data_IF_310604283780
#
_entry.id   IF_310604283780
#
_cell.length_a   1.000
_cell.length_b   1.000
_cell.length_c   1.000
_cell.angle_alpha   90.00
_cell.angle_beta   90.00
_cell.angle_gamma   90.00
#
_symmetry.space_group_name_H-M   'P 1'
#
loop_
_entity.id
_entity.type
_entity.pdbx_description
1 polymer ?
#
# COMPACT_ATOMS: atom_id res chain seq x y z
N UNK A 1 -41.96 51.16 42.13
CA UNK A 1 -41.47 51.68 40.83
C UNK A 1 -40.11 51.04 40.54
N UNK A 2 -39.68 50.40 39.29
CA UNK A 2 -38.83 49.58 38.24
C UNK A 2 -39.03 48.37 38.26
N UNK A 3 -39.48 47.65 37.42
CA UNK A 3 -39.51 46.64 37.11
C UNK A 3 -37.84 46.61 36.46
N UNK A 4 -37.00 45.04 36.53
CA UNK A 4 -36.14 44.94 36.02
C UNK A 4 -36.49 43.43 35.04
N UNK A 5 -37.11 43.28 33.99
CA UNK A 5 -37.46 42.15 32.99
C UNK A 5 -35.87 41.60 33.52
N UNK A 6 -35.79 39.71 33.13
CA UNK A 6 -34.49 39.29 32.93
C UNK A 6 -35.06 38.58 31.93
N UNK A 7 -34.55 39.35 30.97
CA UNK A 7 -34.29 38.31 29.65
C UNK A 7 -33.11 37.63 29.34
N UNK A 8 -33.74 36.49 29.71
CA UNK A 8 -33.32 34.61 28.89
C UNK A 8 -33.08 34.72 27.41
N UNK A 9 -31.82 34.63 27.12
CA UNK A 9 -31.43 34.62 25.97
C UNK A 9 -31.28 32.89 26.01
N UNK A 10 -32.26 32.07 25.51
CA UNK A 10 -32.00 30.41 24.97
C UNK A 10 -31.40 30.55 24.07
N UNK A 11 -29.98 30.04 24.24
CA UNK A 11 -28.95 29.95 22.78
C UNK A 11 -29.68 28.27 22.35
N UNK A 12 -30.34 28.35 21.58
CA UNK A 12 -30.78 27.45 20.70
C UNK A 12 -29.50 26.93 19.90
N UNK A 13 -28.65 25.67 20.10
CA UNK A 13 -27.85 25.22 19.66
C UNK A 13 -28.34 24.30 18.62
N UNK A 14 -28.16 24.85 17.17
CA UNK A 14 -29.05 24.22 16.01
C UNK A 14 -27.51 23.32 16.05
N UNK A 15 -27.97 21.81 16.37
CA UNK A 15 -27.02 20.79 16.02
C UNK A 15 -27.19 20.25 14.81
N UNK A 16 -26.44 21.24 13.73
CA UNK A 16 -26.79 20.88 12.11
C UNK A 16 -26.57 19.61 11.86
N UNK A 17 -27.02 18.15 12.01
CA UNK A 17 -27.13 17.00 11.50
C UNK A 17 -26.76 17.04 9.94
N UNK A 18 -25.51 17.20 9.67
CA UNK A 18 -25.33 17.05 8.22
C UNK A 18 -25.63 15.13 8.01
N UNK A 19 -27.02 15.27 7.36
CA UNK A 19 -27.46 14.55 7.10
C UNK A 19 -26.43 14.33 5.57
N UNK A 20 -25.10 13.40 5.65
CA UNK A 20 -24.13 13.16 4.70
C UNK A 20 -25.13 12.00 3.57
N UNK A 21 -25.04 13.64 2.69
CA UNK A 21 -25.51 12.50 1.29
C UNK A 21 -24.71 11.23 0.88
N UNK A 22 -24.96 10.43 1.58
CA UNK A 22 -24.33 8.68 1.42
C UNK A 22 -24.00 8.61 -0.53
N UNK A 23 -23.49 8.98 -0.54
CA UNK A 23 -23.14 9.28 -2.57
C UNK A 23 -21.99 8.58 -2.91
N UNK A 24 -21.97 7.43 -3.50
CA UNK A 24 -21.06 6.77 -3.85
C UNK A 24 -20.07 5.73 -3.01
N UNK A 25 -20.13 6.47 -2.01
CA UNK A 25 -19.32 5.02 -0.71
C UNK A 25 -19.69 3.87 -0.41
N UNK A 26 -21.24 4.04 -0.19
CA UNK A 26 -22.61 3.05 0.23
C UNK A 26 -22.32 2.12 -0.89
N UNK A 27 -22.61 2.91 -1.74
CA UNK A 27 -22.94 1.82 -3.11
C UNK A 27 -21.75 1.00 -3.52
N UNK A 28 -20.26 1.46 -3.38
CA UNK A 28 -19.19 0.75 -4.00
C UNK A 28 -19.56 -0.63 -2.63
N UNK A 29 -19.75 0.12 -1.35
CA UNK A 29 -19.61 -1.00 -0.09
C UNK A 29 -20.56 -1.93 -0.53
N UNK A 30 -21.48 -1.91 -0.98
CA UNK A 30 -22.69 -2.74 -1.50
C UNK A 30 -22.61 -3.34 -2.68
N UNK A 31 -22.18 -3.06 -3.49
CA UNK A 31 -21.59 -3.66 -4.88
C UNK A 31 -20.50 -5.08 -4.26
N UNK A 32 -19.61 -3.79 -3.45
CA UNK A 32 -18.73 -5.57 -3.23
C UNK A 32 -18.89 -6.49 -2.85
N UNK A 33 -19.83 -6.30 -1.49
CA UNK A 33 -20.24 -7.45 -1.01
C UNK A 33 -21.59 -8.08 -1.52
N UNK A 34 -21.99 -7.45 -2.36
CA UNK A 34 -22.98 -8.28 -3.29
C UNK A 34 -22.36 -9.34 -4.42
N UNK A 35 -21.12 -8.84 -4.90
CA UNK A 35 -20.23 -9.76 -5.61
C UNK A 35 -19.89 -11.11 -5.17
N UNK A 36 -19.01 -10.71 -3.52
CA UNK A 36 -18.47 -11.49 -2.95
C UNK A 36 -19.76 -12.16 -2.56
N UNK A 37 -20.99 -12.06 -2.17
CA UNK A 37 -22.07 -12.98 -1.64
C UNK A 37 -22.08 -14.03 -3.11
N UNK A 38 -22.20 -13.37 -4.25
CA UNK A 38 -22.67 -13.79 -5.55
C UNK A 38 -21.59 -14.41 -6.07
N UNK A 39 -20.47 -14.39 -5.33
CA UNK A 39 -19.24 -15.15 -5.77
C UNK A 39 -18.75 -14.79 -7.30
N UNK A 40 -19.09 -13.51 -7.88
CA UNK A 40 -19.08 -12.65 -8.80
C UNK A 40 -17.77 -12.12 -9.03
N UNK A 41 -16.59 -12.80 -9.13
CA UNK A 41 -15.25 -12.55 -8.79
C UNK A 41 -14.95 -11.55 -10.13
N UNK A 42 -15.73 -11.68 -11.20
CA UNK A 42 -15.27 -10.95 -12.53
C UNK A 42 -15.55 -9.70 -12.39
N UNK A 43 -16.76 -9.13 -11.64
CA UNK A 43 -17.46 -7.95 -11.32
C UNK A 43 -16.63 -7.32 -10.12
N UNK A 44 -15.69 -8.46 -9.19
CA UNK A 44 -15.43 -7.66 -7.87
C UNK A 44 -13.83 -7.16 -8.22
N UNK A 45 -13.39 -8.04 -9.16
CA UNK A 45 -11.85 -8.00 -9.96
C UNK A 45 -11.79 -6.13 -10.94
N UNK A 46 -13.30 -6.16 -10.93
CA UNK A 46 -13.39 -4.73 -11.88
C UNK A 46 -12.76 -3.87 -11.54
N UNK A 47 -12.87 -3.26 -9.70
CA UNK A 47 -13.55 -2.54 -9.20
C UNK A 47 -12.68 -2.59 -7.40
N UNK A 48 -12.27 -4.10 -7.16
CA UNK A 48 -11.84 -4.50 -6.42
C UNK A 48 -9.75 -4.51 -6.04
N UNK A 49 -9.18 -4.36 -5.11
CA UNK A 49 -7.95 -4.70 -5.45
C UNK A 49 -7.97 -5.66 -4.57
N UNK A 50 -8.77 -6.36 -3.87
CA UNK A 50 -8.62 -7.41 -2.40
C UNK A 50 -9.98 -7.84 -2.91
N UNK A 51 -10.03 -9.37 -1.99
CA UNK A 51 -10.98 -9.96 -2.25
C UNK A 51 -11.41 -10.63 -0.51
N UNK A 52 -12.57 -10.82 -0.14
CA UNK A 52 -13.09 -11.35 0.81
C UNK A 52 -13.67 -12.86 1.09
N UNK A 53 -13.23 -13.41 1.39
CA UNK A 53 -13.24 -15.04 1.34
C UNK A 53 -13.95 -15.71 1.95
N UNK A 54 -14.36 -14.82 3.00
CA UNK A 54 -15.60 -15.68 3.83
C UNK A 54 -17.01 -15.46 3.47
N UNK A 55 -17.85 -16.54 3.50
CA UNK A 55 -19.05 -16.07 2.94
C UNK A 55 -19.99 -15.36 3.78
N UNK A 56 -20.62 -14.38 2.87
CA UNK A 56 -21.12 -13.07 3.82
C UNK A 56 -22.69 -13.22 3.38
N UNK A 57 -23.22 -12.90 5.00
CA UNK A 57 -24.69 -13.06 5.07
C UNK A 57 -25.18 -11.48 5.30
N UNK A 58 -24.74 -11.01 5.64
CA UNK A 58 -25.38 -9.28 5.72
C UNK A 58 -23.92 -8.52 6.13
N UNK A 59 -24.62 -6.96 5.97
CA UNK A 59 -23.45 -6.18 6.04
C UNK A 59 -23.84 -5.03 6.38
N UNK A 60 -23.42 -4.28 6.95
CA UNK A 60 -23.71 -2.77 7.56
C UNK A 60 -22.64 -1.59 7.52
N UNK A 61 -22.85 -0.48 7.28
CA UNK A 61 -21.95 0.65 7.27
C UNK A 61 -22.37 1.12 8.56
N UNK A 62 -21.01 1.67 9.65
CA UNK A 62 -21.46 2.00 10.58
C UNK A 62 -20.73 3.53 10.41
N UNK A 63 -19.89 3.52 9.69
CA UNK A 63 -19.25 4.81 9.27
C UNK A 63 -18.51 5.20 8.31
N UNK A 64 -18.17 6.37 8.14
CA UNK A 64 -16.82 7.08 7.21
C UNK A 64 -16.07 8.05 7.81
N UNK A 65 -15.24 8.07 7.32
CA UNK A 65 -13.94 8.87 7.80
C UNK A 65 -12.91 9.29 6.27
N UNK A 66 -12.89 10.65 6.40
CA UNK A 66 -12.37 10.75 5.19
C UNK A 66 -10.67 11.60 5.25
N UNK A 67 -9.70 11.15 4.80
CA UNK A 67 -8.43 11.76 5.11
C UNK A 67 -8.21 13.01 3.95
N UNK A 68 -7.16 13.31 4.23
CA UNK A 68 -6.48 15.10 3.75
C UNK A 68 -5.92 13.88 2.15
N UNK A 69 -6.51 15.01 1.20
CA UNK A 69 -5.89 14.05 -0.34
C UNK A 69 -4.32 14.19 -0.60
N UNK A 70 -3.85 13.21 -0.80
CA UNK A 70 -2.39 13.35 -0.22
C UNK A 70 -1.56 12.97 -2.21
N UNK A 71 -0.52 13.01 -2.03
CA UNK A 71 0.30 13.25 -3.72
C UNK A 71 0.38 11.41 -3.80
N UNK A 72 -0.10 11.12 -5.21
CA UNK A 72 0.09 9.86 -5.64
C UNK A 72 1.56 9.00 -5.57
N UNK A 73 1.66 7.80 -5.04
CA UNK A 73 2.49 7.21 -4.87
C UNK A 73 3.28 6.75 -5.42
N UNK A 74 2.72 6.15 -6.83
CA UNK A 74 3.20 5.69 -8.00
C UNK A 74 4.31 5.93 -8.54
N UNK A 75 4.96 7.28 -8.86
CA UNK A 75 5.79 7.68 -9.72
C UNK A 75 7.42 7.25 -8.54
N UNK A 76 7.12 7.39 -7.04
CA UNK A 76 7.96 7.37 -6.11
C UNK A 76 8.46 6.24 -5.99
N UNK A 77 6.94 5.11 -5.78
CA UNK A 77 7.21 3.57 -5.77
C UNK A 77 8.43 3.47 -7.18
N UNK A 78 7.57 3.17 -8.39
CA UNK A 78 8.67 3.37 -9.69
C UNK A 78 10.27 3.70 -9.21
N UNK A 79 10.29 5.02 -8.80
CA UNK A 79 11.63 5.66 -8.85
C UNK A 79 12.55 4.54 -7.49
N UNK A 80 11.62 4.18 -6.73
CA UNK A 80 12.12 3.22 -5.40
C UNK A 80 12.85 2.16 -5.97
N UNK A 81 12.00 1.48 -6.96
CA UNK A 81 12.32 0.16 -7.40
C UNK A 81 13.52 0.62 -8.51
N UNK A 82 13.74 1.80 -9.43
CA UNK A 82 14.99 1.56 -10.05
C UNK A 82 15.75 1.90 -9.25
N UNK A 83 15.91 2.58 -8.35
CA UNK A 83 17.29 3.12 -7.60
C UNK A 83 17.79 1.60 -6.90
N UNK A 84 16.83 0.69 -6.12
CA UNK A 84 17.57 -0.52 -5.71
C UNK A 84 18.16 -1.45 -6.72
N UNK A 85 17.62 -1.38 -7.91
CA UNK A 85 18.14 -2.20 -8.85
C UNK A 85 19.57 -2.09 -9.48
N UNK A 86 19.29 -0.60 -9.25
CA UNK A 86 20.50 0.21 -9.57
C UNK A 86 21.68 0.05 -8.38
N UNK A 87 21.27 0.25 -7.13
CA UNK A 87 21.83 -0.32 -5.93
C UNK A 87 22.92 -1.63 -6.01
N UNK A 88 21.64 -2.76 -6.37
CA UNK A 88 22.50 -4.02 -6.55
C UNK A 88 23.65 -4.26 -7.60
N UNK A 89 23.15 -3.33 -8.98
CA UNK A 89 24.06 -3.31 -9.44
C UNK A 89 25.53 -2.94 -9.34
N UNK A 90 25.11 -1.97 -8.69
CA UNK A 90 26.93 -1.25 -7.96
C UNK A 90 27.43 -2.12 -7.50
N UNK A 91 26.48 -2.96 -6.33
CA UNK A 91 27.39 -3.64 -5.21
C UNK A 91 27.43 -5.04 -6.38
N UNK A 92 26.88 -5.56 -7.04
CA UNK A 92 27.39 -6.71 -7.70
C UNK A 92 28.95 -6.63 -8.50
N UNK A 93 29.33 -5.24 -9.11
CA UNK A 93 30.34 -4.84 -9.74
C UNK A 93 31.29 -4.96 -8.82
N UNK A 94 31.01 -4.12 -7.36
CA UNK A 94 32.18 -3.86 -6.39
C UNK A 94 32.23 -5.27 -5.76
N UNK A 95 31.70 -6.60 -5.65
CA UNK A 95 31.94 -7.63 -4.90
C UNK A 95 32.44 -8.20 -5.97
N UNK A 96 32.54 -8.29 -7.27
CA UNK A 96 33.16 -8.95 -8.47
C UNK A 96 34.62 -8.78 -8.48
N UNK A 97 34.63 -7.07 -8.35
CA UNK A 97 35.97 -6.93 -8.14
C UNK A 97 37.26 -7.11 -7.14
N UNK A 98 36.09 -6.60 -5.90
CA UNK A 98 36.60 -7.30 -4.67
C UNK A 98 37.37 -8.99 -4.85
N UNK A 99 36.07 -9.46 -5.00
CA UNK A 99 36.47 -11.27 -5.41
C UNK A 99 37.75 -11.40 -6.31
N UNK A 100 38.20 -10.66 -7.30
CA UNK A 100 38.97 -10.85 -8.63
C UNK A 100 40.35 -10.66 -7.73
N UNK A 101 40.43 -9.37 -7.16
CA UNK A 101 41.46 -9.17 -6.11
C UNK A 101 41.95 -10.03 -5.56
N UNK A 102 41.01 -10.68 -4.90
CA UNK A 102 41.69 -11.78 -3.33
C UNK A 102 40.58 -12.72 -3.17
N UNK A 103 40.64 -13.62 -4.82
CA UNK A 103 39.74 -14.95 -5.02
C UNK A 103 40.48 -15.81 -4.13
N UNK A 104 41.99 -16.11 -3.99
CA UNK A 104 42.60 -17.39 -3.58
C UNK A 104 42.90 -16.64 -2.27
N UNK A 105 43.06 -15.78 -1.66
CA UNK A 105 42.39 -15.50 -0.10
C UNK A 105 41.58 -15.86 0.26
N UNK A 106 40.00 -15.15 -0.23
CA UNK A 106 38.76 -15.80 0.18
C UNK A 106 38.44 -17.27 0.34
N UNK A 107 39.22 -18.15 -0.64
CA UNK A 107 38.68 -19.18 -1.14
C UNK A 107 39.82 -20.12 0.23
N UNK A 108 41.00 -19.93 0.35
CA UNK A 108 41.68 -19.88 1.37
C UNK A 108 40.96 -20.28 2.89
N UNK A 109 40.29 -18.80 3.06
CA UNK A 109 39.99 -19.02 4.23
C UNK A 109 38.43 -19.74 4.59
N UNK A 110 37.53 -19.57 3.52
CA UNK A 110 36.72 -20.62 3.22
C UNK A 110 36.95 -22.14 3.70
N UNK A 111 38.04 -22.55 3.09
CA UNK A 111 38.70 -23.98 3.27
C UNK A 111 38.63 -24.08 4.08
N UNK A 112 39.53 -23.19 5.49
CA UNK A 112 39.89 -23.08 6.82
C UNK A 112 38.92 -22.97 7.77
N UNK A 113 37.63 -22.44 7.35
CA UNK A 113 36.52 -22.39 8.08
C UNK A 113 35.70 -23.77 7.77
N UNK A 114 35.77 -24.06 6.90
CA UNK A 114 34.95 -25.81 6.22
C UNK A 114 35.96 -26.70 6.92
N UNK A 115 36.73 -26.44 6.85
CA UNK A 115 37.87 -27.58 7.89
C UNK A 115 37.54 -27.52 9.84
N UNK A 116 37.11 -26.61 10.36
CA UNK A 116 36.87 -25.99 11.81
C UNK A 116 39.12 -25.28 12.11
N UNK A 117 39.54 -25.44 10.91
CA UNK A 117 40.60 -24.90 11.29
C UNK A 117 40.96 -23.51 12.11
N UNK A 118 41.89 -23.14 12.54
CA UNK A 118 42.30 -21.56 12.76
C UNK A 118 42.07 -20.44 11.59
N UNK A 119 41.52 -19.70 11.28
CA UNK A 119 41.65 -18.56 10.42
C UNK A 119 42.78 -17.78 10.43
N UNK A 120 43.91 -17.39 10.15
CA UNK A 120 44.99 -15.91 10.13
C UNK A 120 43.78 -14.93 10.07
N UNK A 121 44.12 -14.04 10.77
CA UNK A 121 43.82 -12.58 11.23
C UNK A 121 42.82 -11.61 9.79
N UNK A 122 44.15 -12.12 8.78
CA UNK A 122 44.20 -10.91 7.99
C UNK A 122 43.00 -11.63 6.69
N UNK A 123 43.20 -13.21 6.71
CA UNK A 123 42.46 -14.09 6.39
C UNK A 123 40.30 -14.15 6.23
N UNK A 124 40.87 -13.75 7.95
CA UNK A 124 39.64 -13.79 8.52
C UNK A 124 38.93 -12.42 8.05
N UNK A 125 39.97 -11.07 7.90
CA UNK A 125 39.24 -9.65 7.78
C UNK A 125 38.77 -9.67 6.18
N UNK A 126 39.56 -10.20 5.21
CA UNK A 126 39.28 -10.00 3.62
C UNK A 126 37.50 -10.88 3.58
N UNK A 127 37.38 -12.27 4.33
CA UNK A 127 36.27 -13.22 4.08
C UNK A 127 35.49 -12.49 4.91
N UNK A 128 35.43 -11.72 5.98
CA UNK A 128 34.26 -10.59 6.59
C UNK A 128 33.94 -9.54 5.30
N UNK A 129 34.87 -9.20 4.37
CA UNK A 129 34.62 -7.69 4.03
C UNK A 129 33.49 -8.71 2.67
N UNK A 130 34.00 -9.76 2.30
CA UNK A 130 33.59 -10.73 1.49
C UNK A 130 31.80 -10.91 1.77
N UNK A 131 31.93 -11.43 3.33
CA UNK A 131 30.14 -11.71 3.57
C UNK A 131 29.74 -10.80 4.17
N UNK A 132 30.08 -9.24 3.85
CA UNK A 132 29.21 -8.23 3.78
C UNK A 132 28.79 -7.48 2.26
N UNK A 133 29.29 -7.75 1.55
CA UNK A 133 28.67 -7.95 0.10
C UNK A 133 27.80 -8.70 -0.27
N UNK A 134 28.01 -9.91 0.01
CA UNK A 134 26.85 -11.02 0.09
C UNK A 134 25.63 -10.75 1.00
N UNK A 135 26.32 -10.35 2.35
CA UNK A 135 24.91 -9.45 3.35
C UNK A 135 24.18 -8.52 2.22
N UNK A 136 25.13 -7.32 2.08
CA UNK A 136 24.26 -6.15 1.00
C UNK A 136 23.13 -6.83 0.18
N UNK A 137 23.89 -8.03 -0.81
CA UNK A 137 23.16 -8.13 -1.95
C UNK A 137 21.75 -9.02 -1.43
N UNK A 138 21.84 -9.55 -0.58
CA UNK A 138 20.33 -10.30 0.32
C UNK A 138 19.92 -9.11 0.60
N UNK A 139 20.10 -8.25 1.69
CA UNK A 139 19.32 -6.80 2.11
C UNK A 139 18.59 -6.36 0.96
N UNK A 140 19.45 -6.26 0.14
CA UNK A 140 19.26 -5.41 -1.32
C UNK A 140 17.70 -5.91 -2.12
N UNK A 141 18.26 -7.31 -2.05
CA UNK A 141 16.79 -7.90 -3.05
C UNK A 141 15.75 -8.14 -2.45
N UNK A 142 16.07 -8.42 -0.98
CA UNK A 142 15.25 -8.30 0.14
C UNK A 142 13.47 -7.25 -0.12
N UNK A 143 14.92 -6.00 0.16
CA UNK A 143 14.25 -4.74 -0.29
C UNK A 143 13.28 -4.43 -1.51
N UNK A 144 13.73 -4.76 -2.53
CA UNK A 144 13.43 -4.95 -3.92
C UNK A 144 12.39 -5.79 -4.33
N UNK A 145 12.25 -7.11 -3.82
CA UNK A 145 11.00 -7.48 -3.66
C UNK A 145 9.79 -6.59 -3.06
N UNK A 146 10.13 -6.38 -2.16
CA UNK A 146 8.78 -5.69 -0.73
C UNK A 146 8.72 -4.64 -1.74
N UNK A 147 9.85 -3.77 -2.67
CA UNK A 147 9.25 -2.62 -2.97
C UNK A 147 8.38 -2.85 -4.56
N UNK A 148 8.79 -3.78 -5.41
CA UNK A 148 8.29 -4.49 -6.51
C UNK A 148 6.43 -5.04 -5.96
N UNK A 149 6.36 -5.81 -4.84
CA UNK A 149 5.08 -6.13 -4.56
C UNK A 149 4.19 -4.79 -4.04
N UNK A 150 4.89 -3.64 -3.22
CA UNK A 150 3.91 -2.67 -2.95
C UNK A 150 3.87 -1.52 -4.39
N UNK A 151 4.55 -1.54 -5.24
CA UNK A 151 4.51 -1.11 -6.73
C UNK A 151 3.56 -1.75 -7.63
N UNK A 152 2.87 -2.81 -7.77
CA UNK A 152 2.24 -3.74 -8.28
C UNK A 152 0.46 -3.79 -7.44
N UNK A 153 0.88 -3.32 -6.18
CA UNK A 153 -0.57 -2.84 -5.18
C UNK A 153 -1.12 -1.87 -6.09
N UNK A 154 0.02 -0.96 -5.86
CA UNK A 154 -0.67 0.58 -6.26
C UNK A 154 -1.02 0.82 -7.85
N UNK A 155 0.25 0.09 -8.52
CA UNK A 155 -0.47 -0.44 -9.98
C UNK A 155 -2.08 -0.26 -9.85
N UNK A 156 -2.48 -1.70 -9.52
CA UNK A 156 -3.14 -2.15 -9.75
C UNK A 156 -4.51 -1.34 -9.05
N UNK A 157 -4.59 -0.87 -7.88
CA UNK A 157 -5.63 0.24 -7.58
C UNK A 157 -5.70 1.29 -7.86
N UNK A 158 -4.16 1.74 -9.04
CA UNK A 158 -4.64 3.17 -10.00
C UNK A 158 -5.42 2.51 -11.30
N UNK A 159 -4.62 1.24 -11.47
CA UNK A 159 -5.92 1.42 -12.46
C UNK A 159 -6.82 0.62 -12.59
N UNK A 160 -7.31 0.08 -11.57
CA UNK A 160 -8.59 0.46 -11.20
C UNK A 160 -9.47 1.25 -11.07
N UNK A 161 -8.97 2.73 -10.79
CA UNK A 161 -9.53 3.95 -10.45
C UNK A 161 -9.48 4.44 -11.70
N UNK A 162 -8.49 4.53 -12.62
CA UNK A 162 -8.68 5.45 -13.84
C UNK A 162 -8.37 4.67 -15.14
N UNK A 163 -7.88 3.56 -15.00
CA UNK A 163 -8.39 2.50 -16.54
C UNK A 163 -6.59 2.43 -17.12
N UNK A 164 -6.77 1.08 -17.88
CA UNK A 164 -5.10 1.06 -18.08
C UNK A 164 -4.98 2.19 -19.07
N UNK A 165 -3.41 3.02 -18.98
CA UNK A 165 -2.82 3.90 -19.13
C UNK A 165 -1.51 3.77 -18.79
N UNK A 166 -0.54 4.17 -20.54
CA UNK A 166 0.63 3.41 -20.73
C UNK A 166 1.41 4.42 -19.61
N UNK A 167 1.84 5.58 -19.41
CA UNK A 167 2.34 6.07 -18.68
C UNK A 167 1.88 6.39 -17.43
N UNK A 168 1.22 5.04 -16.57
CA UNK A 168 0.83 5.14 -15.60
C UNK A 168 1.66 5.36 -14.21
N UNK A 169 2.89 4.69 -14.79
CA UNK A 169 3.65 5.04 -13.50
C UNK A 169 4.20 5.91 -13.48
N UNK A 170 4.55 7.16 -13.91
CA UNK A 170 4.96 8.91 -14.44
C UNK A 170 3.96 9.44 -14.41
N UNK A 171 2.58 9.38 -14.00
CA UNK A 171 1.43 10.55 -14.04
C UNK A 171 1.57 11.25 -12.51
N UNK A 172 1.61 12.32 -12.35
CA UNK A 172 1.79 12.90 -11.06
C UNK A 172 0.06 13.27 -10.93
N UNK A 173 -0.34 13.33 -9.70
CA UNK A 173 -1.72 13.71 -8.85
C UNK A 173 -1.49 13.52 -7.77
N UNK A 174 -2.89 13.30 -7.10
CA UNK A 174 -3.66 12.92 -5.88
C UNK A 174 -4.07 11.50 -5.39
N UNK A 175 -4.05 11.27 -4.58
CA UNK A 175 -4.97 10.01 -4.40
C UNK A 175 -5.90 10.96 -3.11
N UNK A 176 -7.36 10.44 -2.98
CA UNK A 176 -8.43 10.85 -2.24
C UNK A 176 -8.97 9.10 -1.30
N UNK A 177 -8.81 9.25 0.08
CA UNK A 177 -8.47 7.93 0.81
C UNK A 177 -10.22 8.29 1.37
N UNK A 178 -10.87 7.00 1.65
CA UNK A 178 -11.85 6.65 2.42
C UNK A 178 -11.95 5.82 3.21
N UNK A 179 -12.14 6.31 4.68
CA UNK A 179 -12.06 4.76 5.64
C UNK A 179 -13.59 4.55 5.68
N UNK A 180 -14.08 3.31 5.45
CA UNK A 180 -15.62 2.64 5.89
C UNK A 180 -15.47 1.95 7.01
N UNK A 181 -16.26 2.17 7.95
CA UNK A 181 -16.28 1.00 8.84
C UNK A 181 -17.38 0.36 8.59
N UNK A 182 -17.44 -1.41 8.73
CA UNK A 182 -18.09 -1.95 8.07
C UNK A 182 -18.48 -2.81 8.98
N UNK A 183 -19.68 -3.55 9.52
CA UNK A 183 -20.02 -4.67 10.06
C UNK A 183 -20.12 -5.73 8.87
N UNK A 184 -19.64 -6.90 8.99
CA UNK A 184 -19.85 -7.95 8.14
C UNK A 184 -20.86 -9.15 9.25
N UNK A 185 -21.24 -9.80 8.96
CA UNK A 185 -21.82 -10.92 9.40
C UNK A 185 -21.52 -12.47 8.59
N UNK A 186 -20.58 -12.95 8.95
CA UNK A 186 -20.57 -14.14 8.72
C UNK A 186 -20.42 -15.20 9.20
N UNK A 187 -20.91 -16.08 8.88
CA UNK A 187 -21.14 -18.01 9.44
C UNK A 187 -22.30 -17.20 10.76
N UNK A 188 -22.94 -16.70 10.75
CA UNK A 188 -23.40 -15.67 12.14
C UNK A 188 -22.94 -14.92 13.03
N UNK A 189 -21.67 -14.65 12.77
CA UNK A 189 -20.91 -13.93 13.46
C UNK A 189 -21.00 -12.74 12.68
N UNK A 190 -21.35 -11.79 13.95
CA UNK A 190 -20.77 -9.94 13.49
C UNK A 190 -19.24 -9.93 13.79
N UNK A 191 -18.81 -9.11 12.61
CA UNK A 191 -17.19 -9.00 12.68
C UNK A 191 -16.84 -7.49 12.24
N UNK A 192 -16.37 -7.06 12.96
CA UNK A 192 -16.04 -5.15 12.20
C UNK A 192 -14.85 -5.15 11.35
N UNK A 193 -14.79 -4.91 10.12
CA UNK A 193 -13.50 -4.13 9.14
C UNK A 193 -13.52 -3.10 9.16
N UNK A 194 -12.75 -2.10 8.69
CA UNK A 194 -12.06 -1.14 7.79
C UNK A 194 -11.84 -1.06 6.49
N UNK A 195 -12.82 -1.08 5.67
CA UNK A 195 -12.62 -0.93 3.99
C UNK A 195 -12.28 0.24 3.85
N UNK A 196 -11.24 0.21 3.16
CA UNK A 196 -10.51 1.14 2.31
C UNK A 196 -10.58 1.56 1.08
N UNK A 197 -11.16 2.84 0.79
CA UNK A 197 -11.69 3.04 -0.79
C UNK A 197 -10.43 4.10 -1.10
N UNK A 198 -10.44 4.08 -2.84
CA UNK A 198 -9.24 5.29 -2.35
C UNK A 198 -9.36 5.26 -4.19
N UNK A 199 -9.43 6.72 -4.48
CA UNK A 199 -9.52 7.29 -5.85
C UNK A 199 -8.63 8.27 -5.75
N UNK A 200 -8.08 7.91 -7.96
CA UNK A 200 -6.89 8.93 -8.06
C UNK A 200 -7.20 9.38 -9.25
N UNK A 201 -6.92 10.86 -8.66
CA UNK A 201 -6.72 12.47 -9.53
C UNK A 201 -5.96 12.51 -10.39
N UNK A 202 -5.57 11.72 -11.41
CA UNK A 202 -4.44 11.76 -12.13
C UNK A 202 -3.80 12.70 -12.88
N UNK A 203 -2.62 13.85 -13.03
CA UNK A 203 -2.62 14.86 -14.41
C UNK A 203 -2.21 14.24 -15.17
N UNK A 204 -2.56 14.73 -16.58
CA UNK A 204 -1.63 14.37 -17.75
C UNK A 204 -1.23 16.31 -18.40
N UNK A 205 -0.14 16.02 -18.66
CA UNK A 205 0.84 17.43 -19.36
C UNK A 205 -0.59 17.43 -20.51
N UNK A 206 -0.92 16.87 -21.15
CA UNK A 206 -1.72 16.96 -22.34
C UNK A 206 -2.77 15.52 -22.33
N UNK A 207 -3.86 16.77 -23.00
CA UNK A 207 -5.07 15.16 -23.02
C UNK A 207 -6.05 15.46 -22.14
N UNK A 208 -7.53 15.40 -21.86
CA UNK A 208 -8.78 15.04 -20.43
C UNK A 208 -7.90 14.58 -19.65
N UNK A 209 -7.92 14.45 -18.53
CA UNK A 209 -7.42 14.30 -17.39
C UNK A 209 -8.59 12.62 -17.03
N UNK A 210 -7.89 11.61 -16.82
CA UNK A 210 -8.61 10.12 -16.51
C UNK A 210 -9.85 10.26 -15.54
N UNK A 211 -10.78 10.14 -16.10
CA UNK A 211 -12.25 9.74 -15.13
C UNK A 211 -11.86 9.09 -14.55
N UNK A 212 -11.93 9.39 -12.92
CA UNK A 212 -11.59 8.69 -11.64
C UNK A 212 -12.50 7.91 -11.13
N UNK A 213 -12.79 7.06 -10.41
CA UNK A 213 -13.82 6.12 -9.25
C UNK A 213 -13.15 5.88 -8.57
N UNK A 214 -13.77 5.47 -7.27
CA UNK A 214 -13.90 4.93 -6.31
C UNK A 214 -13.70 3.67 -6.50
N UNK A 215 -12.70 3.13 -5.73
CA UNK A 215 -11.93 1.48 -5.72
C UNK A 215 -11.69 1.04 -4.27
N UNK A 216 -12.06 -0.44 -4.37
CA UNK A 216 -11.57 -1.53 -2.60
C UNK A 216 -10.55 -1.44 -2.58
N UNK A 217 -9.03 -0.16 -1.84
CA UNK A 217 -8.09 -0.60 -1.91
C UNK A 217 -7.58 -1.85 -1.16
N UNK A 218 -8.21 -1.72 -0.28
CA UNK A 218 -7.95 -2.74 1.38
C UNK A 218 -9.28 -3.26 1.96
N UNK A 219 -9.34 -4.16 2.56
CA UNK A 219 -9.96 -4.50 3.61
C UNK A 219 -9.50 -5.38 4.83
N UNK A 220 -9.36 -4.62 5.92
CA UNK A 220 -8.95 -5.12 7.26
C UNK A 220 -9.62 -5.39 8.53
N UNK A 221 -9.49 -6.27 9.24
CA UNK A 221 -10.56 -6.51 10.84
C UNK A 221 -9.61 -5.39 11.37
N UNK A 222 -11.06 -5.14 12.20
CA UNK A 222 -10.95 -3.63 12.88
C UNK A 222 -10.24 -4.33 14.50
N UNK A 223 -9.51 -3.98 14.64
CA UNK A 223 -8.65 -4.34 16.22
C UNK A 223 -9.51 -3.62 17.24
#
# INVERSE_FOLDING_TARGET
>A
MSDRAARSVAALVLAAAAAACGGGESQVVDNYFNAVRARDNQTLSSFAAVNFTEPVQSWKVQGTREEPATPATLPQLSARVKELEAEIAANKKAAATYSNQNYADIEKAKDLKKKNAVVPASLAALSAEWDKFNQKDRDLKKQLAAAKQDLEKEKRATRLSVGDLDDLEDLPGEVQTKHVDVEVTSNGQPRQYVMTLRRYDLKREQGAAPNSRWVVADLKPKS
#
